data_IF_061462393379
#
_entry.id   IF_061462393379
#
_cell.length_a   1.000
_cell.length_b   1.000
_cell.length_c   1.000
_cell.angle_alpha   90.00
_cell.angle_beta   90.00
_cell.angle_gamma   90.00
#
_symmetry.space_group_name_H-M   'P 1'
#
loop_
_entity.id
_entity.type
_entity.pdbx_description
1 polymer ?
#
# COMPACT_ATOMS: atom_id res chain seq x y z
N UNK A 1 38.30 41.44 -10.71
CA UNK A 1 37.13 40.41 -9.96
C UNK A 1 36.47 39.27 -11.58
N UNK A 2 37.05 37.71 -11.54
CA UNK A 2 36.35 37.63 -12.89
C UNK A 2 35.22 36.52 -12.59
N UNK A 3 34.21 36.80 -13.19
CA UNK A 3 32.63 36.13 -13.33
C UNK A 3 33.01 34.90 -13.90
N UNK A 4 32.71 33.89 -12.98
CA UNK A 4 32.78 32.35 -13.62
C UNK A 4 31.62 32.23 -14.62
N UNK A 5 31.98 31.53 -15.49
CA UNK A 5 31.02 30.83 -16.98
C UNK A 5 29.83 29.95 -16.20
N UNK A 6 28.52 30.66 -16.40
CA UNK A 6 27.47 29.42 -16.04
C UNK A 6 27.29 28.72 -17.05
N UNK A 7 27.36 27.21 -17.20
CA UNK A 7 26.28 26.68 -17.88
C UNK A 7 24.93 26.06 -17.67
N UNK A 8 24.14 26.47 -18.72
CA UNK A 8 22.26 26.18 -18.36
C UNK A 8 22.52 24.27 -18.71
N UNK A 9 22.12 24.29 -17.81
CA UNK A 9 22.09 22.39 -18.04
C UNK A 9 20.51 22.48 -17.81
N UNK A 10 19.74 21.26 -19.00
CA UNK A 10 18.25 20.72 -19.14
C UNK A 10 18.43 20.15 -17.72
N UNK A 11 16.78 20.61 -17.38
CA UNK A 11 15.87 19.80 -16.55
C UNK A 11 16.18 18.34 -16.19
N UNK A 12 16.20 17.29 -15.69
CA UNK A 12 16.17 16.23 -15.86
C UNK A 12 14.65 15.49 -15.45
N UNK A 13 13.35 15.42 -16.29
CA UNK A 13 12.25 14.95 -16.00
C UNK A 13 12.57 13.49 -15.64
N UNK A 14 12.02 13.47 -14.20
CA UNK A 14 11.68 12.07 -13.74
C UNK A 14 10.31 11.28 -14.65
N UNK A 15 10.09 10.37 -15.16
CA UNK A 15 9.15 10.19 -15.67
C UNK A 15 8.30 9.18 -14.24
N UNK A 16 7.38 9.21 -14.17
CA UNK A 16 6.75 8.46 -13.30
C UNK A 16 6.62 6.82 -13.46
N UNK A 17 7.12 6.19 -12.56
CA UNK A 17 7.26 4.59 -12.88
C UNK A 17 5.56 4.40 -13.36
N UNK A 18 5.42 3.74 -14.62
CA UNK A 18 3.80 3.37 -14.59
C UNK A 18 3.25 2.62 -13.24
N UNK A 19 1.96 3.25 -12.75
CA UNK A 19 1.73 2.78 -11.86
C UNK A 19 2.11 1.24 -11.53
N UNK A 20 2.33 0.91 -10.42
CA UNK A 20 2.75 -0.23 -10.17
C UNK A 20 1.90 -1.19 -10.97
N UNK A 21 2.53 -2.21 -11.71
CA UNK A 21 1.44 -3.16 -12.97
C UNK A 21 0.76 -4.01 -12.03
N UNK A 22 -0.95 -3.58 -11.61
CA UNK A 22 -1.31 -4.36 -11.07
C UNK A 22 -1.70 -5.73 -11.54
N UNK A 23 -1.78 -7.00 -10.82
CA UNK A 23 -1.70 -8.16 -11.69
C UNK A 23 -2.89 -8.30 -12.71
N UNK A 24 -2.67 -9.25 -13.85
CA UNK A 24 -3.59 -9.54 -14.74
C UNK A 24 -5.17 -9.99 -14.00
N UNK A 25 -5.80 -9.01 -14.65
CA UNK A 25 -7.52 -9.33 -14.44
C UNK A 25 -7.92 -10.53 -14.37
N UNK A 26 -7.62 -11.00 -15.45
CA UNK A 26 -7.88 -12.83 -15.39
C UNK A 26 -7.50 -14.07 -14.92
N UNK A 27 -6.06 -13.53 -13.90
CA UNK A 27 -6.14 -15.00 -13.01
C UNK A 27 -7.34 -14.64 -11.79
N UNK A 28 -7.23 -15.86 -11.32
CA UNK A 28 -8.08 -16.24 -10.55
C UNK A 28 -7.68 -15.46 -8.98
N UNK A 29 -8.23 -15.14 -7.74
CA UNK A 29 -8.68 -13.61 -6.73
C UNK A 29 -8.78 -14.20 -5.76
N UNK A 30 -8.24 -15.30 -4.79
CA UNK A 30 -8.16 -15.26 -3.15
C UNK A 30 -8.12 -14.30 -2.42
N UNK A 31 -9.24 -13.56 -1.96
CA UNK A 31 -9.19 -12.72 -0.95
C UNK A 31 -9.52 -13.01 0.57
N UNK A 32 -7.80 -13.04 1.31
CA UNK A 32 -7.75 -13.42 2.32
C UNK A 32 -7.66 -12.14 3.52
N UNK A 33 -8.64 -11.72 3.71
CA UNK A 33 -9.37 -10.79 4.98
C UNK A 33 -8.59 -11.44 6.18
N UNK A 34 -7.68 -10.16 6.64
CA UNK A 34 -6.82 -10.37 8.17
C UNK A 34 -7.94 -9.77 8.93
N UNK A 35 -8.09 -10.80 10.16
CA UNK A 35 -9.60 -9.94 11.03
C UNK A 35 -8.58 -8.95 12.03
N UNK A 36 -9.53 -8.09 11.70
CA UNK A 36 -9.01 -6.57 12.83
C UNK A 36 -8.88 -6.79 14.57
N UNK A 37 -7.66 -6.11 14.96
CA UNK A 37 -7.64 -6.07 16.54
C UNK A 37 -9.11 -5.55 16.89
N UNK A 38 -9.60 -6.59 18.27
CA UNK A 38 -10.72 -5.83 18.73
C UNK A 38 -10.63 -4.84 19.76
N UNK A 39 -8.82 -4.28 20.06
CA UNK A 39 -9.27 -3.40 20.65
C UNK A 39 -7.86 -2.72 20.56
N UNK A 40 -7.40 -1.02 20.62
CA UNK A 40 -6.40 -0.58 19.88
C UNK A 40 -5.16 -1.57 20.91
N UNK A 41 -3.95 -0.97 20.45
CA UNK A 41 -2.81 -1.89 20.67
C UNK A 41 -2.20 -0.56 21.99
N UNK A 42 -2.38 0.57 21.59
CA UNK A 42 -2.22 1.44 22.48
C UNK A 42 -2.75 1.60 23.85
N UNK A 43 -4.28 1.95 24.11
CA UNK A 43 -4.92 2.29 24.94
C UNK A 43 -5.86 1.65 25.18
N UNK A 44 -6.38 -0.07 24.65
CA UNK A 44 -7.66 -0.44 25.11
C UNK A 44 -8.47 -0.07 24.71
N UNK A 45 -8.74 0.89 23.54
CA UNK A 45 -10.17 1.66 23.25
C UNK A 45 -10.51 0.43 22.38
N UNK A 46 -11.76 0.15 22.62
CA UNK A 46 -12.84 -0.36 22.11
C UNK A 46 -13.49 0.26 21.15
N UNK A 47 -13.57 1.35 20.72
CA UNK A 47 -14.05 2.40 19.91
C UNK A 47 -13.67 2.50 18.57
N UNK A 48 -13.00 1.71 18.16
CA UNK A 48 -12.76 1.32 16.63
C UNK A 48 -13.14 2.16 15.54
N UNK A 49 -13.40 2.98 14.49
CA UNK A 49 -13.74 3.20 13.21
C UNK A 49 -12.86 2.65 12.34
N UNK A 50 -13.61 2.20 11.03
CA UNK A 50 -12.50 1.75 9.62
C UNK A 50 -12.47 3.42 8.98
N UNK A 51 -11.20 3.18 9.18
CA UNK A 51 -10.45 4.38 7.49
C UNK A 51 -10.28 3.82 6.44
N UNK A 52 -9.73 2.57 6.17
CA UNK A 52 -9.43 2.20 4.69
C UNK A 52 -9.10 0.80 5.12
N UNK A 53 -8.65 0.39 4.00
CA UNK A 53 -8.09 -0.96 3.31
C UNK A 53 -6.89 -0.95 2.79
N UNK A 54 -5.96 -1.52 3.22
CA UNK A 54 -4.37 -1.76 2.98
C UNK A 54 -4.32 -3.20 2.39
N UNK A 55 -4.60 -3.59 0.82
CA UNK A 55 -4.46 -4.40 -0.15
C UNK A 55 -3.02 -4.91 -0.89
N UNK A 56 -2.85 -6.06 -0.14
CA UNK A 56 -1.01 -6.21 -0.77
C UNK A 56 -1.88 -7.74 -1.77
N UNK A 57 -1.36 -7.36 -2.81
CA UNK A 57 -0.92 -8.59 -3.62
C UNK A 57 -0.16 -9.59 -3.73
N UNK A 58 -0.37 -10.81 -4.04
CA UNK A 58 0.56 -11.45 -4.20
C UNK A 58 0.48 -12.81 -5.32
N UNK A 59 1.93 -13.15 -5.98
CA UNK A 59 1.37 -13.99 -7.05
C UNK A 59 1.67 -15.46 -6.34
N UNK A 60 1.35 -15.90 -6.21
CA UNK A 60 1.20 -17.62 -5.94
C UNK A 60 1.23 -18.63 -7.08
N UNK A 61 2.59 -19.74 -7.59
CA UNK A 61 2.35 -20.57 -8.04
C UNK A 61 2.09 -21.71 -7.34
N UNK A 62 1.12 -22.56 -8.10
CA UNK A 62 0.27 -23.74 -7.47
C UNK A 62 0.79 -24.39 -8.93
N UNK A 63 1.55 -25.37 -8.68
CA UNK A 63 2.38 -26.48 -9.80
C UNK A 63 1.60 -26.39 -11.17
N UNK A 64 0.62 -25.81 -11.96
CA UNK A 64 0.08 -25.75 -13.00
C UNK A 64 -0.90 -24.46 -12.94
N UNK A 65 -0.80 -23.47 -12.02
CA UNK A 65 -1.79 -22.59 -12.13
C UNK A 65 -0.97 -21.02 -11.28
N UNK A 66 -1.74 -19.80 -11.32
CA UNK A 66 -1.15 -18.66 -11.05
C UNK A 66 -1.84 -18.46 -10.64
N UNK A 67 -2.26 -17.69 -9.24
CA UNK A 67 -2.93 -17.35 -8.06
C UNK A 67 -3.01 -16.04 -7.91
N UNK A 68 -3.61 -14.88 -7.90
CA UNK A 68 -3.47 -13.79 -7.01
C UNK A 68 -4.14 -13.71 -5.62
N UNK A 69 -3.26 -13.85 -4.49
CA UNK A 69 -3.74 -13.73 -3.03
C UNK A 69 -4.11 -12.10 -2.82
N UNK A 70 -4.83 -11.48 -2.45
CA UNK A 70 -5.52 -10.74 -1.79
C UNK A 70 -5.20 -10.35 -0.73
N UNK A 71 -4.41 -9.84 0.16
CA UNK A 71 -4.29 -10.21 1.78
C UNK A 71 -5.04 -8.57 1.97
N UNK A 72 -6.08 -8.25 2.72
CA UNK A 72 -6.79 -7.20 2.67
C UNK A 72 -6.29 -7.20 4.66
N UNK A 73 -5.45 -6.00 4.65
CA UNK A 73 -5.50 -5.51 6.01
C UNK A 73 -6.59 -4.62 6.70
N UNK A 74 -7.76 -4.48 7.23
CA UNK A 74 -7.91 -3.37 7.52
C UNK A 74 -7.19 -2.27 8.06
N UNK A 75 -7.43 -1.05 8.34
CA UNK A 75 -6.85 0.00 9.03
C UNK A 75 -8.23 0.60 10.33
N UNK A 76 -7.84 0.15 11.26
CA UNK A 76 -8.80 0.57 12.59
C UNK A 76 -8.25 2.28 13.10
N UNK A 77 -9.12 3.11 13.25
CA UNK A 77 -8.63 4.46 14.58
C UNK A 77 -9.49 4.04 15.41
N UNK A 78 -9.00 4.48 16.84
CA UNK A 78 -9.78 4.49 18.29
C UNK A 78 -9.90 6.12 17.97
N UNK A 79 -10.99 6.94 18.46
CA UNK A 79 -11.32 8.22 18.52
C UNK A 79 -10.71 9.12 19.59
N UNK A 80 -10.42 7.87 20.89
CA UNK A 80 -9.19 8.23 21.77
C UNK A 80 -7.71 8.85 21.22
N UNK A 81 -7.31 7.57 20.28
CA UNK A 81 -5.88 7.55 19.74
C UNK A 81 -5.16 8.82 18.92
N UNK A 82 -4.12 9.64 19.45
CA UNK A 82 -3.55 10.37 18.50
C UNK A 82 -2.24 9.68 17.44
N UNK A 83 -2.06 9.03 17.67
CA UNK A 83 -1.77 7.54 16.49
C UNK A 83 -2.46 6.87 16.00
N UNK A 84 -2.42 7.34 14.94
CA UNK A 84 -3.31 6.24 14.20
C UNK A 84 -2.59 5.47 12.61
#
# INVERSE_FOLDING_TARGET
>A
MRVAKTTTVQGFVRKRAAARQTFPVHLPRERVVIEPPTACACWGGNRLRKLGEDVTQTLEVIPRQWNVIETVREKFSDCACPYA
#
